data_IF_499430019539
#
_entry.id   IF_499430019539
#
_cell.length_a   1.000
_cell.length_b   1.000
_cell.length_c   1.000
_cell.angle_alpha   90.00
_cell.angle_beta   90.00
_cell.angle_gamma   90.00
#
_symmetry.space_group_name_H-M   'P 1'
#
loop_
_entity.id
_entity.type
_entity.pdbx_description
1 polymer ?
#
# COMPACT_ATOMS: atom_id res chain seq x y z
N UNK A 1 11.61 -15.78 -10.50
CA UNK A 1 12.58 -14.81 -10.06
C UNK A 1 12.84 -14.88 -8.51
N UNK A 2 13.68 -14.94 -8.08
CA UNK A 2 13.66 -15.28 -6.40
C UNK A 2 13.02 -13.91 -5.58
N UNK A 3 12.33 -14.22 -4.68
CA UNK A 3 12.00 -13.15 -3.61
C UNK A 3 12.73 -11.83 -3.56
N UNK A 4 13.94 -11.75 -3.20
CA UNK A 4 14.95 -10.55 -3.71
C UNK A 4 15.07 -9.96 -4.58
N UNK A 5 15.40 -10.66 -5.91
CA UNK A 5 15.17 -10.21 -7.33
C UNK A 5 14.02 -9.32 -7.62
N UNK A 6 12.50 -9.48 -7.14
CA UNK A 6 11.53 -9.08 -7.01
C UNK A 6 11.58 -7.75 -6.27
N UNK A 7 11.87 -8.19 -5.49
CA UNK A 7 12.32 -6.36 -4.56
C UNK A 7 12.74 -5.58 -5.08
N UNK A 8 14.04 -6.06 -5.79
CA UNK A 8 15.24 -5.58 -6.30
C UNK A 8 14.06 -3.99 -7.82
N UNK A 9 13.36 -5.19 -8.39
CA UNK A 9 12.97 -5.17 -9.13
C UNK A 9 11.84 -3.82 -8.87
N UNK A 10 10.60 -4.22 -7.59
CA UNK A 10 10.41 -2.98 -7.49
C UNK A 10 10.41 -1.92 -6.79
N UNK A 11 11.72 -1.82 -6.30
CA UNK A 11 12.14 -0.53 -6.02
C UNK A 11 12.91 -0.04 -7.00
N UNK A 12 13.47 -0.35 -8.47
CA UNK A 12 13.59 0.27 -9.33
C UNK A 12 12.22 0.95 -10.18
N UNK A 13 11.31 0.20 -9.78
CA UNK A 13 9.61 0.36 -10.82
C UNK A 13 9.82 2.16 -10.76
N UNK A 14 9.26 2.90 -11.15
CA UNK A 14 9.13 4.21 -11.34
C UNK A 14 7.15 4.08 -10.90
N UNK A 15 6.24 3.28 -10.67
CA UNK A 15 5.34 2.81 -10.72
C UNK A 15 4.70 1.64 -10.06
N UNK A 16 3.94 1.08 -9.29
CA UNK A 16 3.77 -0.58 -9.04
C UNK A 16 2.12 -0.32 -9.26
N UNK A 17 2.22 -1.31 -9.82
CA UNK A 17 0.35 -1.47 -10.23
C UNK A 17 -0.51 -2.59 -9.41
N UNK A 18 -1.51 -2.63 -8.54
CA UNK A 18 -2.04 -3.19 -7.81
C UNK A 18 -3.56 -3.62 -7.96
N UNK A 19 -3.88 -4.90 -8.51
CA UNK A 19 -5.24 -5.09 -9.30
C UNK A 19 -5.77 -5.68 -7.86
N UNK A 20 -6.85 -5.64 -7.53
CA UNK A 20 -7.53 -5.95 -6.29
C UNK A 20 -8.68 -6.81 -7.60
N UNK A 21 -8.81 -8.35 -6.74
CA UNK A 21 -9.81 -8.99 -7.22
C UNK A 21 -11.32 -8.70 -7.16
N UNK A 22 -12.00 -8.36 -8.36
CA UNK A 22 -13.37 -8.32 -8.36
C UNK A 22 -13.95 -9.27 -7.57
N UNK A 23 -14.32 -9.30 -6.14
CA UNK A 23 -15.13 -10.17 -5.85
C UNK A 23 -15.61 -9.82 -4.61
N UNK A 24 -17.02 -10.66 -3.82
CA UNK A 24 -17.38 -10.13 -2.68
C UNK A 24 -16.96 -9.54 -1.59
N UNK A 25 -15.78 -9.79 -1.11
CA UNK A 25 -15.12 -9.47 0.27
C UNK A 25 -13.46 -9.04 -0.20
N UNK A 26 -13.77 -8.20 -1.52
CA UNK A 26 -12.47 -7.36 -2.00
C UNK A 26 -12.40 -6.39 -0.69
N UNK A 27 -13.00 -6.27 0.04
CA UNK A 27 -13.26 -3.92 0.20
C UNK A 27 -12.43 -5.02 1.90
N UNK A 28 -12.08 -5.96 1.96
CA UNK A 28 -11.50 -5.91 3.22
C UNK A 28 -9.79 -6.67 3.04
N UNK A 29 -9.77 -7.37 2.16
CA UNK A 29 -8.43 -7.80 1.92
C UNK A 29 -7.30 -6.89 1.70
N UNK A 30 -6.50 -7.31 2.68
CA UNK A 30 -5.14 -6.45 2.56
C UNK A 30 -4.03 -7.28 2.62
N UNK A 31 -3.63 -7.21 1.46
CA UNK A 31 -2.89 -8.62 0.94
C UNK A 31 -1.12 -8.29 1.17
N UNK A 32 -0.95 -9.38 1.93
CA UNK A 32 1.01 -8.90 1.64
C UNK A 32 1.88 -8.11 0.79
N UNK A 33 1.71 -8.54 -0.65
CA UNK A 33 2.37 -7.71 -1.71
C UNK A 33 1.98 -5.89 -1.64
N UNK A 34 0.74 -5.75 -0.75
CA UNK A 34 0.66 -4.24 -0.98
C UNK A 34 1.15 -3.84 0.31
N UNK A 35 1.73 -3.98 1.49
CA UNK A 35 2.93 -4.35 2.55
C UNK A 35 4.13 -4.19 2.03
N UNK A 36 4.33 -4.71 0.94
CA UNK A 36 5.97 -5.22 -0.01
C UNK A 36 5.92 -3.51 -0.79
N UNK A 37 4.93 -3.04 -1.75
CA UNK A 37 4.65 -2.27 -2.28
C UNK A 37 4.65 -0.29 -1.39
N UNK A 38 4.44 -0.94 -0.17
CA UNK A 38 4.24 0.38 0.70
C UNK A 38 5.82 0.38 0.81
N UNK A 39 6.59 -0.57 1.24
CA UNK A 39 8.00 -0.63 1.73
C UNK A 39 8.79 -0.66 0.43
N UNK A 40 8.55 -0.36 -1.00
CA UNK A 40 9.14 -0.28 -1.74
C UNK A 40 9.03 1.39 -2.35
N UNK A 41 8.44 2.11 -1.68
CA UNK A 41 8.24 3.40 -1.37
C UNK A 41 7.81 4.31 -2.65
N UNK A 42 7.60 3.17 -3.67
CA UNK A 42 6.72 3.70 -5.56
C UNK A 42 5.61 4.22 -5.32
N UNK A 43 5.15 5.05 -6.30
CA UNK A 43 3.50 5.53 -6.32
C UNK A 43 2.71 4.15 -6.78
N UNK A 44 1.77 4.01 -5.57
CA UNK A 44 0.96 2.80 -6.52
C UNK A 44 -0.47 3.46 -7.30
N UNK A 45 -0.50 2.55 -8.34
CA UNK A 45 -2.06 2.93 -8.76
C UNK A 45 -2.53 1.31 -8.57
N UNK A 46 -3.53 1.68 -7.40
CA UNK A 46 -4.80 0.23 -7.33
C UNK A 46 -5.62 0.61 -8.37
N UNK A 47 -6.10 -0.58 -8.89
CA UNK A 47 -7.21 -0.85 -9.27
C UNK A 47 -8.55 -1.71 -8.68
N UNK A 48 -9.42 -1.14 -8.02
CA UNK A 48 -10.36 -1.68 -7.19
C UNK A 48 -11.16 -1.00 -6.45
N UNK A 49 -11.98 -0.88 -5.63
CA UNK A 49 -12.87 -0.96 -4.56
C UNK A 49 -12.45 0.76 -3.70
N UNK A 50 -13.08 1.78 -4.33
CA UNK A 50 -12.46 2.93 -3.51
C UNK A 50 -12.99 3.14 -2.44
N UNK A 51 -13.81 2.52 -1.28
CA UNK A 51 -14.36 1.98 -0.08
C UNK A 51 -13.41 0.92 0.21
N UNK A 52 -12.26 0.45 0.07
CA UNK A 52 -11.91 -0.75 0.29
C UNK A 52 -10.46 -0.43 1.58
N UNK A 53 -9.96 -1.45 2.77
CA UNK A 53 -8.96 -1.30 3.59
C UNK A 53 -7.64 -0.09 2.54
N UNK A 54 -7.29 -1.48 1.66
CA UNK A 54 -6.31 -0.45 0.59
C UNK A 54 -6.06 0.63 0.46
N UNK A 55 -7.90 0.85 -0.28
CA UNK A 55 -8.14 2.75 -0.26
C UNK A 55 -7.82 3.52 0.75
N UNK A 56 -8.39 3.03 2.01
CA UNK A 56 -7.84 3.54 3.07
C UNK A 56 -6.62 3.75 3.28
N UNK A 57 -5.66 2.81 3.54
CA UNK A 57 -4.29 2.94 3.92
C UNK A 57 -3.98 3.60 2.64
N UNK A 58 -3.95 3.38 1.18
CA UNK A 58 -3.35 4.59 0.34
C UNK A 58 -3.63 6.26 0.41
N UNK A 59 -5.34 6.44 0.51
CA UNK A 59 -5.04 7.73 1.41
C UNK A 59 -4.27 8.35 2.67
N UNK A 60 -4.48 7.39 3.50
CA UNK A 60 -4.25 8.09 4.52
C UNK A 60 -2.22 8.36 4.67
N UNK A 61 -1.56 7.30 4.00
CA UNK A 61 -0.34 7.48 3.48
C UNK A 61 0.28 8.40 2.46
N UNK A 62 -0.89 8.65 2.22
CA UNK A 62 -0.32 9.33 0.44
C UNK A 62 0.31 8.22 -0.95
N UNK A 63 0.33 7.09 -0.90
CA UNK A 63 0.71 5.90 -1.18
C UNK A 63 0.59 5.91 -2.79
N UNK A 64 -0.27 7.05 -3.36
CA UNK A 64 -0.63 6.62 -4.65
C UNK A 64 -2.30 7.39 -4.65
N UNK A 65 -2.25 6.18 -5.87
CA UNK A 65 -4.08 6.36 -6.52
C UNK A 65 -4.76 5.13 -6.60
N UNK A 66 -5.95 5.41 -6.31
CA UNK A 66 -6.70 4.02 -6.55
C UNK A 66 -8.17 4.83 -7.25
N UNK A 67 -8.60 3.83 -8.39
CA UNK A 67 -9.61 3.82 -9.38
C UNK A 67 -10.52 2.89 -9.60
N UNK A 68 -11.89 3.22 -9.97
CA UNK A 68 -12.76 1.91 -9.84
C UNK A 68 -12.26 1.03 -10.42
N UNK A 69 -12.95 -0.06 -11.00
CA UNK A 69 -12.36 -0.94 -12.03
C UNK A 69 -13.24 -0.68 -13.23
N UNK A 70 -14.09 0.04 -13.51
CA UNK A 70 -14.64 0.45 -14.76
C UNK A 70 -14.47 2.04 -15.18
N UNK A 71 -13.95 2.42 -14.32
CA UNK A 71 -13.12 3.83 -14.51
C UNK A 71 -12.19 4.02 -15.46
N UNK A 72 -12.13 3.29 -16.60
CA UNK A 72 -11.19 3.57 -17.48
C UNK A 72 -10.80 4.97 -18.09
N UNK A 73 -11.59 5.79 -18.09
CA UNK A 73 -10.79 7.06 -18.11
C UNK A 73 -10.31 7.96 -16.94
N UNK A 74 -10.55 7.64 -15.78
CA UNK A 74 -9.73 7.75 -14.72
C UNK A 74 -8.23 7.24 -14.41
N UNK A 75 -8.25 5.37 -15.10
CA UNK A 75 -7.16 5.06 -15.27
C UNK A 75 -6.02 5.40 -16.44
N UNK A 76 -6.61 6.14 -17.19
CA UNK A 76 -5.87 6.64 -18.55
C UNK A 76 -5.19 7.63 -17.45
N UNK A 77 -6.41 8.47 -17.26
CA UNK A 77 -5.68 10.10 -16.16
C UNK A 77 -4.18 9.58 -15.15
N UNK A 78 -4.47 9.16 -14.31
CA UNK A 78 -3.66 8.42 -13.45
C UNK A 78 -2.44 8.52 -14.31
N UNK A 79 -2.06 7.12 -15.18
CA UNK A 79 -0.82 7.20 -15.94
C UNK A 79 -0.73 8.28 -16.80
N UNK A 80 -1.42 8.97 -17.37
CA UNK A 80 -0.54 10.48 -17.72
C UNK A 80 -0.11 11.40 -16.76
N UNK A 81 -0.75 11.24 -15.54
CA UNK A 81 -0.03 12.07 -14.82
C UNK A 81 0.63 11.75 -13.91
N UNK A 82 1.27 10.40 -13.76
CA UNK A 82 2.41 9.45 -13.53
C UNK A 82 3.17 9.72 -14.66
N UNK A 83 2.92 9.81 -15.59
CA UNK A 83 4.10 9.86 -16.78
C UNK A 83 4.69 11.47 -16.96
N UNK A 84 3.63 12.53 -16.71
CA UNK A 84 4.14 13.67 -17.05
C UNK A 84 4.60 13.95 -15.68
N UNK A 85 4.38 13.80 -14.52
CA UNK A 85 5.41 13.68 -12.93
C UNK A 85 6.85 12.77 -13.48
N UNK A 86 7.07 11.75 -14.07
CA UNK A 86 8.10 11.18 -14.18
C UNK A 86 8.85 12.34 -15.47
N UNK A 87 8.81 12.78 -15.92
CA UNK A 87 9.14 13.78 -17.18
C UNK A 87 9.45 15.18 -16.70
N UNK A 88 8.81 15.38 -15.85
CA UNK A 88 9.43 16.49 -15.13
C UNK A 88 10.21 16.30 -13.75
N UNK A 89 10.44 14.96 -13.59
CA UNK A 89 11.32 14.19 -12.26
C UNK A 89 10.88 14.68 -10.95
N UNK A 90 9.76 14.84 -11.28
CA UNK A 90 8.36 15.21 -9.88
C UNK A 90 7.71 13.66 -9.21
N UNK A 91 8.35 12.66 -9.96
CA UNK A 91 7.68 11.19 -9.41
C UNK A 91 9.29 10.68 -8.84
N UNK A 92 8.97 10.78 -7.36
CA UNK A 92 9.91 10.77 -6.00
C UNK A 92 9.28 9.62 -5.56
N UNK A 93 10.33 9.15 -5.12
CA UNK A 93 10.20 7.61 -4.09
C UNK A 93 9.78 8.42 -2.68
N UNK A 94 8.59 7.80 -2.03
CA UNK A 94 8.55 8.60 -0.31
C UNK A 94 9.13 7.84 0.58
N UNK A 95 9.47 8.64 1.43
CA UNK A 95 10.00 8.20 2.49
C UNK A 95 9.39 7.21 3.36
N UNK A 96 10.42 6.49 4.06
CA UNK A 96 9.71 4.89 4.82
C UNK A 96 9.07 5.57 5.76
N UNK A 97 9.43 6.70 6.34
CA UNK A 97 8.75 7.46 8.23
C UNK A 97 7.60 6.69 8.13
N UNK A 98 6.55 7.22 7.28
CA UNK A 98 5.02 6.98 7.19
C UNK A 98 4.57 5.43 7.36
N UNK A 99 5.71 4.59 7.03
CA UNK A 99 5.17 3.16 7.40
C UNK A 99 5.95 2.06 7.81
N UNK A 100 6.89 2.94 8.61
CA UNK A 100 6.99 1.85 9.56
C UNK A 100 6.29 1.32 10.92
N UNK A 101 5.00 2.25 10.85
CA UNK A 101 3.50 1.49 11.78
C UNK A 101 3.71 0.11 11.17
N UNK A 102 3.40 -0.12 10.20
CA UNK A 102 2.71 -1.56 9.35
C UNK A 102 4.21 -2.58 9.14
N UNK A 103 5.44 -2.43 10.26
CA UNK A 103 6.21 -3.62 10.03
C UNK A 103 6.04 -4.02 11.12
N UNK A 104 6.64 -5.58 10.72
CA UNK A 104 5.82 -6.80 11.33
C UNK A 104 6.78 -6.53 12.95
N UNK A 105 8.08 -5.64 12.98
CA UNK A 105 8.47 -5.54 14.07
C UNK A 105 7.41 -4.32 15.54
N UNK A 106 6.85 -2.98 14.51
CA UNK A 106 5.98 -2.25 15.21
C UNK A 106 4.69 -3.07 15.36
N UNK A 107 3.98 -4.04 14.85
CA UNK A 107 2.72 -4.63 14.73
C UNK A 107 2.55 -5.68 16.25
N UNK A 108 3.98 -6.57 15.73
CA UNK A 108 4.45 -7.43 17.12
C UNK A 108 4.14 -6.77 18.10
N UNK A 109 5.21 -5.72 18.63
CA UNK A 109 5.12 -4.79 19.77
C UNK A 109 3.96 -4.04 19.84
N UNK A 110 3.07 -3.68 19.39
CA UNK A 110 1.59 -3.61 19.32
C UNK A 110 1.01 -4.28 19.97
N UNK A 111 0.76 -5.31 19.46
CA UNK A 111 0.18 -6.72 20.50
C UNK A 111 0.63 -7.09 21.43
N UNK A 112 2.28 -7.24 21.45
CA UNK A 112 2.63 -7.65 23.20
C UNK A 112 1.74 -6.60 24.11
N UNK A 113 2.19 -5.55 23.98
CA UNK A 113 1.67 -4.35 24.37
C UNK A 113 -0.07 -4.37 25.25
N UNK A 114 -0.49 -4.67 24.24
CA UNK A 114 -2.02 -5.04 24.31
C UNK A 114 -2.30 -6.30 25.00
N UNK A 115 -1.49 -7.37 24.73
CA UNK A 115 -1.79 -8.70 25.43
C UNK A 115 -1.05 -8.56 27.34
N UNK A 116 -0.21 -7.90 27.43
CA UNK A 116 0.20 -7.49 28.66
C UNK A 116 -0.74 -6.60 29.34
N UNK A 117 -1.32 -5.74 28.81
CA UNK A 117 -2.64 -4.80 29.34
C UNK A 117 -3.39 -5.55 29.49
N UNK A 118 -4.21 -6.41 28.83
CA UNK A 118 -5.51 -7.44 29.06
C UNK A 118 -5.03 -8.43 30.28
N UNK A 119 -3.66 -8.86 30.23
CA UNK A 119 -3.17 -9.61 31.50
C UNK A 119 -3.19 -9.07 33.07
N UNK A 120 -2.83 -7.51 32.52
CA UNK A 120 -2.51 -7.05 33.94
C UNK A 120 -3.47 -6.88 34.51
N UNK A 121 -4.99 -6.40 33.86
CA UNK A 121 -6.44 -5.97 34.45
C UNK A 121 -7.15 -7.41 35.20
N UNK A 122 -6.79 -8.35 34.84
CA UNK A 122 -7.82 -9.58 35.19
C UNK A 122 -6.98 -10.04 36.44
N UNK A 123 -6.13 -9.07 37.12
CA UNK A 123 -5.93 -9.04 39.15
C UNK A 123 -6.63 -8.76 40.22
N UNK A 124 -7.87 -8.86 40.23
CA UNK A 124 -8.56 -8.24 40.67
C UNK A 124 -9.71 -9.24 40.49
#
# INVERSE_FOLDING_TARGET
>A
IPHEEVMNKQFESQILLLLINNTKNSKGILTGKFYEYLYAGRPILAIGPLDSDIAKVIRETGSGEIVSYDDIPGIKNKISKFYDQYLSNELHKREQSDIHRFSRKHLALKYGNLLEEVCSQKRD
#
